data_IF_721629831520
#
_entry.id   IF_721629831520
#
_cell.length_a   1.000
_cell.length_b   1.000
_cell.length_c   1.000
_cell.angle_alpha   90.00
_cell.angle_beta   90.00
_cell.angle_gamma   90.00
#
_symmetry.space_group_name_H-M   'P 1'
#
loop_
_entity.id
_entity.type
_entity.pdbx_description
1 polymer ?
#
# COMPACT_ATOMS: atom_id res chain seq x y z
N UNK A 1 8.18 3.06 11.48
CA UNK A 1 8.52 4.11 10.42
C UNK A 1 10.10 4.96 10.81
N UNK A 2 10.84 4.97 9.73
CA UNK A 2 12.73 5.51 10.28
C UNK A 2 12.26 6.66 10.69
N UNK A 3 11.36 7.74 10.80
CA UNK A 3 11.29 9.22 11.47
C UNK A 3 10.77 8.68 12.79
N UNK A 4 10.40 7.15 13.60
CA UNK A 4 10.11 7.06 14.50
C UNK A 4 8.48 7.40 14.75
N UNK A 5 7.76 7.86 13.82
CA UNK A 5 6.07 8.04 13.54
C UNK A 5 5.72 6.76 13.83
N UNK A 6 4.50 6.29 14.87
CA UNK A 6 4.02 5.18 14.65
C UNK A 6 2.62 5.21 13.99
N UNK A 7 2.34 4.05 13.65
CA UNK A 7 0.91 4.08 12.43
C UNK A 7 0.39 2.90 12.39
N UNK A 8 -0.45 3.06 11.44
CA UNK A 8 -1.51 1.76 11.32
C UNK A 8 -1.29 1.49 9.84
N UNK A 9 -0.37 0.23 9.32
CA UNK A 9 -0.54 -0.70 8.70
C UNK A 9 -1.06 -1.56 8.12
N UNK A 10 -1.71 -1.51 6.96
CA UNK A 10 -2.95 -2.75 7.01
C UNK A 10 -3.59 -2.43 5.56
N UNK A 11 -4.45 -4.12 5.34
CA UNK A 11 -4.80 -4.45 3.85
C UNK A 11 -6.86 -4.81 4.63
N UNK A 12 -7.57 -4.30 3.58
CA UNK A 12 -9.10 -4.17 3.98
C UNK A 12 -9.44 -4.80 2.73
N UNK A 13 -9.93 -5.84 2.77
CA UNK A 13 -10.91 -6.74 1.39
C UNK A 13 -11.99 -5.10 1.74
N UNK A 14 -12.45 -5.12 0.44
CA UNK A 14 -13.44 -4.34 -0.40
C UNK A 14 -14.91 -4.70 0.06
N UNK A 15 -15.45 -5.51 -0.22
CA UNK A 15 -16.35 -6.56 0.24
C UNK A 15 -16.70 -6.78 1.85
N UNK A 16 -15.65 -7.25 2.29
CA UNK A 16 -15.96 -7.56 4.11
C UNK A 16 -15.40 -6.07 4.98
N UNK A 17 -15.47 -5.04 4.04
CA UNK A 17 -14.61 -4.27 4.72
C UNK A 17 -14.33 -3.97 6.79
N UNK A 18 -13.64 -5.67 6.83
CA UNK A 18 -13.16 -5.84 8.30
C UNK A 18 -11.43 -5.25 8.09
N UNK A 19 -10.97 -4.16 8.57
CA UNK A 19 -9.51 -4.23 8.35
C UNK A 19 -8.32 -5.44 9.33
N UNK A 20 -7.63 -5.84 8.00
CA UNK A 20 -6.48 -6.75 8.95
C UNK A 20 -5.42 -6.17 8.95
N UNK A 21 -4.95 -5.94 10.02
CA UNK A 21 -3.51 -5.44 10.84
C UNK A 21 -2.43 -6.34 10.05
N UNK A 22 -1.52 -5.27 9.75
CA UNK A 22 -0.01 -5.69 9.02
C UNK A 22 0.18 -6.61 8.77
N UNK A 23 1.46 -7.08 8.06
CA UNK A 23 1.74 -8.64 7.73
C UNK A 23 1.97 -9.36 6.54
N UNK A 24 1.75 -10.73 6.77
CA UNK A 24 1.51 -11.42 5.34
C UNK A 24 0.13 -11.91 5.64
N UNK A 25 -0.92 -12.09 4.48
CA UNK A 25 -2.10 -11.75 4.58
C UNK A 25 -2.53 -13.15 3.70
N UNK A 26 -3.27 -14.44 4.38
CA UNK A 26 -3.63 -15.69 2.79
C UNK A 26 -4.57 -14.98 1.85
N UNK A 27 -4.65 -15.71 0.72
CA UNK A 27 -5.46 -15.42 -0.37
C UNK A 27 -6.08 -16.54 -1.05
N UNK A 28 -7.54 -16.44 -1.09
CA UNK A 28 -8.47 -17.68 -1.46
C UNK A 28 -8.08 -17.36 -2.89
N UNK A 29 -8.64 -18.68 -3.96
CA UNK A 29 -8.23 -18.68 -5.40
C UNK A 29 -9.32 -17.81 -6.06
N UNK A 30 -9.47 -16.80 -6.99
CA UNK A 30 -10.28 -16.37 -7.57
C UNK A 30 -9.43 -14.96 -7.47
N UNK A 31 -10.85 -14.29 -8.17
CA UNK A 31 -10.60 -12.64 -8.14
C UNK A 31 -11.02 -12.27 -6.84
N UNK A 32 -10.25 -11.12 -5.94
CA UNK A 32 -10.48 -10.44 -4.99
C UNK A 32 -9.59 -8.61 -4.87
N UNK A 33 -10.58 -8.22 -4.23
CA UNK A 33 -10.34 -6.43 -4.18
C UNK A 33 -9.85 -6.41 -2.84
N UNK A 34 -8.89 -5.45 -2.86
CA UNK A 34 -8.02 -5.16 -1.40
C UNK A 34 -7.68 -3.87 -1.59
N UNK A 35 -8.08 -3.07 0.06
CA UNK A 35 -7.51 -2.20 0.15
C UNK A 35 -6.55 -1.87 0.85
N UNK A 36 -5.23 -1.36 0.69
CA UNK A 36 -3.80 -1.05 1.28
C UNK A 36 -4.22 -0.16 1.95
N UNK A 37 -3.84 0.10 3.02
CA UNK A 37 -3.39 1.64 3.59
C UNK A 37 -2.39 1.40 5.01
N UNK A 38 -1.69 2.83 4.87
CA UNK A 38 -1.22 3.37 5.87
C UNK A 38 -1.60 4.60 7.02
N UNK A 39 -2.45 4.50 8.06
CA UNK A 39 -2.71 5.61 8.69
C UNK A 39 -2.44 6.03 10.26
N UNK A 40 -1.11 7.09 9.82
CA UNK A 40 -0.12 7.59 11.06
C UNK A 40 -0.70 9.08 12.04
N UNK A 41 -1.62 9.38 10.99
CA UNK A 41 -1.60 10.88 11.48
C UNK A 41 -0.84 12.15 10.60
N UNK A 42 0.35 11.56 10.64
CA UNK A 42 1.53 12.58 9.62
C UNK A 42 1.15 11.62 8.01
N UNK A 43 1.11 10.49 7.95
CA UNK A 43 1.33 10.06 6.67
C UNK A 43 -0.05 8.72 6.51
N UNK A 44 -1.11 9.84 5.64
CA UNK A 44 -2.23 8.64 5.40
C UNK A 44 -2.36 8.61 3.84
N UNK A 45 -2.84 7.40 3.81
CA UNK A 45 -2.27 7.06 2.10
C UNK A 45 -3.25 5.43 2.44
N UNK A 46 -3.48 5.28 0.85
CA UNK A 46 -4.34 4.16 0.29
C UNK A 46 -4.39 4.22 -0.83
N UNK A 47 -4.72 2.69 -1.21
CA UNK A 47 -4.38 2.28 -2.69
C UNK A 47 -5.55 1.08 -2.85
N UNK A 48 -6.23 0.96 -3.67
CA UNK A 48 -7.06 -0.72 -4.04
C UNK A 48 -5.86 -1.40 -4.84
N UNK A 49 -5.90 -2.74 -4.73
CA UNK A 49 -5.84 -3.43 -5.61
C UNK A 49 -6.38 -4.70 -5.87
N UNK A 50 -6.47 -4.89 -7.19
CA UNK A 50 -7.30 -6.01 -7.72
C UNK A 50 -6.16 -7.59 -7.76
N UNK A 51 -6.56 -8.74 -7.18
CA UNK A 51 -5.85 -9.71 -7.08
C UNK A 51 -6.11 -11.08 -7.46
N UNK A 52 -5.43 -11.64 -8.22
CA UNK A 52 -6.50 -12.67 -9.03
C UNK A 52 -5.07 -14.32 -8.39
N UNK A 53 -5.85 -14.93 -7.93
CA UNK A 53 -4.96 -16.69 -7.61
C UNK A 53 -5.49 -17.27 -8.45
N UNK A 54 -4.52 -18.21 -8.94
CA UNK A 54 -4.93 -19.28 -9.86
C UNK A 54 -3.75 -20.38 -9.73
N UNK A 55 -4.55 -21.36 -9.74
CA UNK A 55 -3.83 -22.98 -9.09
C UNK A 55 -2.83 -22.30 -8.47
N UNK A 56 -2.73 -21.76 -6.98
CA UNK A 56 -1.94 -21.21 -6.05
C UNK A 56 -1.03 -20.02 -6.33
N UNK A 57 -0.90 -19.26 -7.60
CA UNK A 57 -0.35 -18.52 -8.04
C UNK A 57 -1.31 -17.11 -7.95
N UNK A 58 -0.62 -15.95 -6.97
CA UNK A 58 -1.66 -14.95 -7.22
C UNK A 58 -0.38 -13.45 -8.26
N UNK A 59 -1.74 -12.83 -8.39
CA UNK A 59 -0.78 -11.50 -9.42
C UNK A 59 -1.70 -10.27 -8.87
N UNK A 60 -1.16 -9.10 -9.04
CA UNK A 60 -2.27 -8.07 -8.85
C UNK A 60 -2.29 -7.08 -10.47
N UNK A 61 -3.51 -7.43 -10.46
CA UNK A 61 -3.94 -7.07 -12.17
C UNK A 61 -4.64 -5.97 -12.55
N UNK A 62 -4.75 -5.05 -11.11
CA UNK A 62 -4.74 -3.76 -11.15
C UNK A 62 -4.71 -2.74 -9.88
N UNK A 63 -4.14 -2.00 -9.67
CA UNK A 63 -3.78 -0.74 -8.98
C UNK A 63 -4.49 0.14 -8.90
N UNK A 64 -5.49 0.88 -8.37
CA UNK A 64 -6.14 1.96 -8.49
C UNK A 64 -6.80 2.88 -7.20
N UNK A 65 -7.62 3.72 -7.17
CA UNK A 65 -8.05 4.71 -6.61
C UNK A 65 -6.84 5.04 -5.31
N UNK A 66 -5.91 6.02 -6.08
CA UNK A 66 -5.14 6.24 -4.74
C UNK A 66 -5.92 7.54 -4.03
N UNK A 67 -5.18 7.32 -2.68
CA UNK A 67 -5.28 8.41 -2.23
C UNK A 67 -4.64 8.80 -1.16
N UNK A 68 -4.17 10.08 -0.84
CA UNK A 68 -3.41 10.46 0.54
C UNK A 68 -3.80 11.91 1.26
N UNK A 69 -3.15 11.78 2.74
CA UNK A 69 -3.47 12.98 2.89
C UNK A 69 -2.58 12.92 4.45
N UNK A 70 -1.17 14.20 3.99
CA UNK A 70 -0.21 13.89 5.32
C UNK A 70 -0.50 15.39 5.65
N UNK A 71 -0.36 15.38 7.07
CA UNK A 71 -0.61 16.29 8.20
C UNK A 71 0.98 16.44 8.53
N UNK A 72 1.66 17.51 8.64
CA UNK A 72 2.83 17.92 9.36
C UNK A 72 3.35 19.27 8.45
N UNK A 73 3.30 20.41 9.66
CA UNK A 73 4.02 21.54 9.48
C UNK A 73 5.49 21.93 8.15
N UNK A 74 5.18 22.08 6.94
CA UNK A 74 6.08 22.10 6.58
C UNK A 74 6.43 21.04 5.32
N UNK A 75 5.74 20.05 5.57
CA UNK A 75 6.19 18.40 4.76
C UNK A 75 5.48 18.88 3.59
N UNK A 76 5.95 19.09 2.24
CA UNK A 76 5.43 18.90 1.15
C UNK A 76 5.52 17.86 -0.03
N UNK A 77 4.44 17.05 -0.64
CA UNK A 77 5.06 16.12 -1.07
C UNK A 77 4.62 16.74 -2.62
N UNK A 78 6.13 16.42 -3.52
CA UNK A 78 6.47 16.63 -4.35
C UNK A 78 6.12 16.02 -5.78
N UNK A 79 6.00 14.83 -5.52
CA UNK A 79 5.15 13.58 -6.18
C UNK A 79 4.58 12.30 -5.56
N UNK A 80 3.70 12.55 -5.94
CA UNK A 80 2.91 11.08 -5.56
C UNK A 80 2.56 9.54 -7.09
N UNK A 81 3.37 8.80 -6.94
CA UNK A 81 2.30 7.84 -7.97
C UNK A 81 2.62 6.42 -7.61
N UNK A 82 1.27 5.90 -8.09
CA UNK A 82 0.67 4.56 -7.75
C UNK A 82 1.50 3.47 -9.49
N UNK A 83 1.55 2.69 -9.00
CA UNK A 83 2.55 1.49 -9.62
C UNK A 83 2.28 0.28 -9.82
N UNK A 84 2.56 -0.55 -11.02
CA UNK A 84 2.47 -1.89 -10.43
C UNK A 84 3.71 -2.66 -11.53
N UNK A 85 4.02 -3.76 -10.99
CA UNK A 85 5.28 -4.27 -12.05
C UNK A 85 3.92 -4.96 -13.13
N UNK A 86 5.20 -5.30 -14.17
CA UNK A 86 4.45 -5.71 -15.03
C UNK A 86 4.15 -7.62 -15.00
N UNK A 87 4.39 -8.09 -13.88
CA UNK A 87 3.91 -9.55 -13.48
C UNK A 87 3.54 -9.95 -12.76
N UNK A 88 2.90 -8.57 -11.95
CA UNK A 88 1.90 -8.54 -10.98
C UNK A 88 2.48 -8.86 -9.52
N UNK A 89 3.83 -9.14 -9.14
CA UNK A 89 4.42 -9.59 -7.66
C UNK A 89 3.97 -8.41 -6.99
N UNK A 90 4.09 -7.14 -7.67
CA UNK A 90 4.00 -5.86 -6.55
C UNK A 90 3.28 -4.55 -6.99
N UNK A 91 2.73 -4.15 -6.38
CA UNK A 91 2.15 -2.73 -6.50
C UNK A 91 2.66 -1.60 -5.53
N UNK A 92 2.94 -0.41 -6.14
CA UNK A 92 4.02 0.54 -4.91
C UNK A 92 3.36 2.14 -5.32
N UNK A 93 2.42 2.91 -4.04
CA UNK A 93 2.46 3.97 -4.04
C UNK A 93 3.32 4.68 -3.31
N UNK A 94 4.38 5.13 -4.26
CA UNK A 94 5.73 6.03 -4.01
C UNK A 94 5.23 7.73 -3.87
N UNK A 95 5.55 8.31 -2.53
CA UNK A 95 5.82 9.73 -2.84
C UNK A 95 7.29 10.14 -2.09
N UNK A 96 7.46 11.31 -2.93
CA UNK A 96 8.59 12.21 -3.04
C UNK A 96 7.92 13.18 -2.26
N UNK A 97 9.08 13.58 -0.69
CA UNK A 97 8.55 14.20 0.09
C UNK A 97 9.54 15.54 0.37
N UNK A 98 9.52 16.51 0.63
CA UNK A 98 10.35 17.77 1.50
C UNK A 98 9.76 18.18 2.31
N UNK A 99 10.99 18.84 2.87
CA UNK A 99 10.61 20.19 3.68
C UNK A 99 11.55 21.10 3.71
N UNK A 100 12.38 22.15 4.60
CA UNK A 100 12.77 23.47 4.39
C UNK A 100 14.51 22.54 4.16
N UNK A 101 14.51 21.80 4.99
CA UNK A 101 16.14 21.05 5.17
C UNK A 101 16.24 19.88 4.46
N UNK A 102 15.58 18.96 3.94
CA UNK A 102 15.89 17.58 3.48
C UNK A 102 14.56 16.96 2.15
N UNK A 103 14.73 16.24 1.36
CA UNK A 103 13.84 15.44 0.95
C UNK A 103 14.28 13.61 1.08
N UNK A 104 13.03 13.34 1.06
CA UNK A 104 12.63 11.82 1.44
C UNK A 104 11.80 10.82 0.77
N UNK A 105 11.65 9.53 0.47
CA UNK A 105 10.62 9.16 0.00
C UNK A 105 10.00 8.33 0.71
N UNK A 106 8.65 8.22 0.76
CA UNK A 106 7.93 6.95 1.46
C UNK A 106 7.16 6.58 0.38
N UNK A 107 6.93 5.23 0.87
CA UNK A 107 6.24 4.02 0.17
C UNK A 107 5.41 3.17 0.20
N UNK A 108 4.38 3.05 0.51
CA UNK A 108 3.39 2.25 0.82
C UNK A 108 3.28 0.99 -0.79
N UNK A 109 3.66 -0.40 -0.18
CA UNK A 109 3.57 -1.32 -1.37
C UNK A 109 2.77 -2.76 -1.08
N UNK A 110 2.37 -3.28 -1.87
CA UNK A 110 1.74 -4.32 -1.79
C UNK A 110 2.41 -5.61 -2.94
N UNK A 111 3.07 -6.27 -2.25
CA UNK A 111 3.59 -8.01 -2.63
C UNK A 111 2.54 -9.21 -3.11
N UNK A 112 2.98 -10.21 -3.54
CA UNK A 112 2.04 -11.04 -3.79
C UNK A 112 2.91 -12.33 -4.26
N UNK A 113 3.01 -13.37 -3.51
CA UNK A 113 3.95 -14.12 -3.67
C UNK A 113 3.06 -15.91 -3.46
N UNK A 114 3.14 -16.77 -4.72
CA UNK A 114 1.84 -17.33 -4.22
C UNK A 114 0.78 -17.26 -3.98
N UNK A 115 -0.20 -17.82 -2.59
CA UNK A 115 -1.65 -16.98 -2.03
C UNK A 115 -1.00 -16.32 -1.22
N UNK A 116 -0.08 -15.35 -0.75
CA UNK A 116 0.49 -14.80 0.44
C UNK A 116 0.26 -13.36 -0.25
N UNK A 117 -0.63 -12.31 0.50
CA UNK A 117 -0.34 -11.10 0.24
C UNK A 117 0.34 -10.19 1.94
N UNK A 118 1.53 -9.41 1.01
CA UNK A 118 2.85 -8.71 2.46
C UNK A 118 2.75 -7.31 2.02
N UNK A 119 1.95 -6.54 3.21
CA UNK A 119 2.40 -4.77 3.43
C UNK A 119 3.52 -4.90 3.58
N UNK A 120 3.85 -3.48 3.11
CA UNK A 120 4.85 -2.63 3.79
C UNK A 120 4.83 -1.24 3.98
N UNK A 121 5.24 -0.26 4.77
CA UNK A 121 5.28 1.18 4.29
C UNK A 121 6.05 1.59 5.22
N UNK A 122 7.10 2.08 4.14
CA UNK A 122 8.67 2.94 4.72
C UNK A 122 9.20 4.10 4.05
#
# INVERSE_FOLDING_TARGET
>A
LEDGTEGTLGVMPIIDERPLLKGTYSLANGTSTWKIYWYSGVYNCSFNAKINVSKGKGKITSAYNPWYQFYSPGLDVKKSKLSKTSSGSSASYVFDCKNKISNWNVTLKASVSGKKLTTSFK
#
